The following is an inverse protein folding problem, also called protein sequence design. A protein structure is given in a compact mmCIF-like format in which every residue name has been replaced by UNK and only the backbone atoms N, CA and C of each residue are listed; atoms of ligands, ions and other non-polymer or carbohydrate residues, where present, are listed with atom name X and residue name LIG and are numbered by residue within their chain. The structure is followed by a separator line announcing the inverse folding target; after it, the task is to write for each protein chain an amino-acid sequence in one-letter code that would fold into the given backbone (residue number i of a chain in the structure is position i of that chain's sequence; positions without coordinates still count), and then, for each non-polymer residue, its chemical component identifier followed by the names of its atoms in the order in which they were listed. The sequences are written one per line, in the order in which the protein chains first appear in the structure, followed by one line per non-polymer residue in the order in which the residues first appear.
data_IF_741186146981
#
_entry.id   IF_741186146981
#
_cell.length_a   1.000
_cell.length_b   1.000
_cell.length_c   1.000
_cell.angle_alpha   90.00
_cell.angle_beta   90.00
_cell.angle_gamma   90.00
#
_symmetry.space_group_name_H-M   'P 1'
#
loop_
_entity.id
_entity.type
_entity.pdbx_description
1 polymer ?
#
# COMPACT_ATOMS: atom_id res chain seq x y z
N UNK A 1 16.71 19.12 33.45
CA UNK A 1 16.25 17.23 32.69
C UNK A 1 14.86 17.70 33.78
N UNK A 2 13.78 17.64 33.04
CA UNK A 2 12.66 17.77 34.10
C UNK A 2 11.19 17.23 32.94
N UNK A 3 11.63 16.07 32.34
CA UNK A 3 10.42 15.49 31.60
C UNK A 3 9.60 14.71 32.88
N UNK A 4 8.27 14.89 33.23
CA UNK A 4 8.32 13.86 34.38
C UNK A 4 7.59 12.41 33.33
N UNK A 5 7.70 11.49 34.42
CA UNK A 5 7.93 10.22 33.62
C UNK A 5 6.14 10.01 33.24
N UNK A 6 6.40 8.83 32.68
CA UNK A 6 4.42 8.45 32.53
C UNK A 6 3.96 7.31 33.55
N UNK A 7 3.21 7.58 33.93
CA UNK A 7 2.50 6.99 34.88
C UNK A 7 1.39 5.58 33.84
N UNK A 8 1.31 5.04 34.72
CA UNK A 8 0.35 3.39 33.70
C UNK A 8 -0.77 4.14 33.43
N UNK A 9 -1.15 5.20 34.02
CA UNK A 9 -2.69 5.63 33.70
C UNK A 9 -2.52 6.76 32.51
N UNK A 10 -1.44 7.58 32.45
CA UNK A 10 -0.70 8.23 31.09
C UNK A 10 -0.43 7.18 30.05
N UNK A 11 -0.22 6.21 30.15
CA UNK A 11 -0.18 5.22 28.72
C UNK A 11 -1.47 4.62 28.12
N UNK A 12 -2.49 4.59 29.06
CA UNK A 12 -4.21 4.06 28.93
C UNK A 12 -5.12 5.42 28.60
N UNK A 13 -4.40 6.37 29.00
CA UNK A 13 -5.55 7.50 28.92
C UNK A 13 -4.94 8.24 27.61
N UNK A 14 -5.35 9.91 27.44
CA UNK A 14 -5.32 10.72 26.40
C UNK A 14 -5.15 10.27 24.60
N UNK A 15 -4.86 11.46 24.20
CA UNK A 15 -4.64 10.61 22.14
C UNK A 15 -3.60 9.93 21.94
N UNK A 16 -2.19 10.03 22.96
CA UNK A 16 -1.22 9.16 22.59
C UNK A 16 -1.13 7.90 23.79
N UNK A 17 -2.63 7.53 24.38
CA UNK A 17 -2.98 6.42 25.70
C UNK A 17 -3.26 5.53 24.53
N UNK A 18 -2.72 4.30 24.65
CA UNK A 18 -3.53 3.06 24.00
C UNK A 18 -4.28 2.86 23.48
N UNK A 19 -5.58 3.47 23.70
CA UNK A 19 -7.06 3.16 23.06
C UNK A 19 -7.26 4.06 22.19
N UNK A 20 -6.27 5.26 22.22
CA UNK A 20 -6.47 5.58 20.70
C UNK A 20 -5.57 5.43 19.83
N UNK A 21 -4.24 5.29 20.34
CA UNK A 21 -3.05 5.35 19.00
C UNK A 21 -2.83 4.17 18.84
N UNK A 22 -3.50 2.55 19.48
CA UNK A 22 -3.06 0.94 19.21
C UNK A 22 -4.02 0.76 19.17
N UNK A 23 -5.07 0.71 19.77
CA UNK A 23 -6.74 -0.11 19.27
C UNK A 23 -7.51 0.68 18.06
N UNK A 24 -7.70 2.14 18.32
CA UNK A 24 -8.54 2.54 17.39
C UNK A 24 -7.78 3.00 15.95
N UNK A 25 -6.64 3.46 16.34
CA UNK A 25 -6.03 3.58 14.88
C UNK A 25 -4.98 2.22 14.59
N UNK A 26 -4.68 2.30 13.65
CA UNK A 26 -3.06 1.08 13.13
C UNK A 26 -2.77 1.69 12.16
N UNK A 27 -1.16 1.13 11.87
CA UNK A 27 -0.56 1.38 10.72
C UNK A 27 -0.85 -0.29 10.54
N UNK A 28 -0.99 0.11 8.73
CA UNK A 28 -1.66 -1.13 7.88
C UNK A 28 -0.83 -1.33 6.86
N UNK A 29 -0.10 -2.76 6.29
CA UNK A 29 0.19 -3.12 5.44
C UNK A 29 -0.43 -2.53 4.29
N UNK A 30 0.00 -3.11 3.26
CA UNK A 30 -0.50 -2.51 1.44
C UNK A 30 -0.64 -1.16 1.25
N UNK A 31 -0.41 -0.67 2.25
CA UNK A 31 -0.75 0.84 1.88
C UNK A 31 0.00 1.96 1.30
N UNK A 32 -0.10 3.03 0.62
CA UNK A 32 0.55 3.72 -0.10
C UNK A 32 0.25 5.41 0.50
N UNK A 33 0.98 5.81 0.11
CA UNK A 33 0.74 7.76 0.18
C UNK A 33 1.53 8.31 -0.86
N UNK A 34 0.76 9.08 -1.86
CA UNK A 34 1.54 10.16 -2.71
C UNK A 34 1.04 11.46 -3.05
N UNK A 35 1.27 12.48 -3.56
CA UNK A 35 0.73 13.45 -4.02
C UNK A 35 -0.64 13.36 -5.49
N UNK A 36 -1.66 13.83 -5.10
CA UNK A 36 -2.89 14.03 -6.18
C UNK A 36 -2.61 15.17 -7.09
N UNK A 37 -2.52 14.72 -8.64
CA UNK A 37 -2.71 15.87 -9.36
C UNK A 37 -4.38 15.29 -10.03
N UNK A 38 -4.43 16.53 -11.17
CA UNK A 38 -5.81 16.50 -11.58
C UNK A 38 -5.49 15.59 -12.76
N UNK A 39 -6.56 14.44 -13.17
CA UNK A 39 -6.62 13.49 -14.29
C UNK A 39 -8.12 13.63 -15.07
N UNK A 40 -7.63 15.18 -15.94
CA UNK A 40 -9.28 15.33 -16.40
C UNK A 40 -9.62 14.40 -17.34
N UNK A 41 -9.45 13.12 -18.10
CA UNK A 41 -9.50 11.88 -18.93
C UNK A 41 -9.98 10.95 -18.59
N UNK A 42 -10.26 11.00 -17.05
CA UNK A 42 -10.16 9.59 -15.94
C UNK A 42 -11.90 9.43 -15.89
N UNK A 43 -12.77 8.61 -16.24
CA UNK A 43 -13.62 8.01 -15.75
C UNK A 43 -13.74 8.61 -13.93
N UNK A 44 -15.26 8.60 -13.63
CA UNK A 44 -15.53 9.00 -12.11
C UNK A 44 -14.97 7.15 -11.28
N UNK A 45 -15.59 6.47 -11.92
CA UNK A 45 -14.71 5.19 -11.03
C UNK A 45 -13.19 4.46 -10.78
N UNK A 46 -12.42 5.81 -11.72
CA UNK A 46 -11.06 5.36 -12.60
C UNK A 46 -9.97 6.75 -11.43
N UNK A 47 -9.04 5.70 -10.67
CA UNK A 47 -7.77 6.66 -10.25
C UNK A 47 -6.53 6.19 -11.27
N UNK A 48 -5.87 7.12 -11.02
CA UNK A 48 -4.19 6.84 -11.50
C UNK A 48 -3.17 6.49 -10.23
N UNK A 49 -2.52 5.59 -10.70
CA UNK A 49 -1.40 5.17 -9.78
C UNK A 49 -0.05 5.22 -10.39
N UNK A 50 0.70 5.74 -9.61
CA UNK A 50 2.10 5.42 -9.97
C UNK A 50 2.61 3.99 -10.23
N UNK A 51 3.28 3.59 -11.12
CA UNK A 51 3.37 1.94 -11.25
C UNK A 51 4.51 1.82 -10.12
N UNK A 52 5.32 2.47 -9.84
CA UNK A 52 5.92 2.32 -8.57
C UNK A 52 5.69 1.75 -7.31
N UNK A 53 4.28 2.57 -7.16
CA UNK A 53 3.57 2.06 -6.03
C UNK A 53 2.57 0.89 -6.26
N UNK A 54 2.22 1.44 -7.48
CA UNK A 54 1.26 -0.17 -7.82
C UNK A 54 2.15 -1.87 -8.23
N UNK A 55 3.72 -1.57 -8.27
CA UNK A 55 4.37 -2.74 -8.15
C UNK A 55 4.28 -3.52 -6.44
N UNK A 56 4.39 -1.90 -5.50
CA UNK A 56 4.79 -2.70 -4.42
C UNK A 56 3.11 -2.89 -3.53
N UNK A 57 2.38 -2.62 -3.61
CA UNK A 57 1.05 -2.67 -3.14
C UNK A 57 0.63 -3.85 -3.77
N UNK A 58 0.58 -4.82 -5.13
CA UNK A 58 0.30 -5.69 -5.60
C UNK A 58 1.48 -6.98 -6.09
N UNK A 59 2.97 -6.60 -4.90
CA UNK A 59 3.83 -7.07 -5.06
C UNK A 59 3.75 -8.88 -5.04
N UNK A 60 2.68 -9.50 -3.47
CA UNK A 60 2.70 -10.56 -3.35
C UNK A 60 2.01 -11.14 -4.86
N UNK A 61 0.73 -10.50 -5.22
CA UNK A 61 -0.22 -10.57 -6.47
C UNK A 61 0.89 -10.69 -7.79
N UNK A 62 2.01 -9.82 -7.95
CA UNK A 62 2.86 -9.98 -9.33
C UNK A 62 3.45 -11.25 -9.52
N UNK A 63 4.36 -11.20 -7.83
CA UNK A 63 5.01 -12.99 -7.83
C UNK A 63 4.36 -14.08 -8.31
N UNK A 64 3.22 -14.09 -7.78
CA UNK A 64 2.46 -14.83 -7.91
C UNK A 64 1.73 -15.35 -9.70
N UNK A 65 1.63 -14.07 -9.89
CA UNK A 65 1.62 -14.04 -11.36
C UNK A 65 2.57 -14.43 -12.36
N UNK A 66 3.62 -14.03 -11.76
CA UNK A 66 5.18 -14.50 -12.75
C UNK A 66 5.45 -15.75 -12.18
N UNK A 67 5.02 -16.62 -11.59
CA UNK A 67 5.17 -17.84 -10.90
C UNK A 67 4.18 -19.02 -11.89
N UNK A 68 2.92 -18.26 -12.00
CA UNK A 68 1.73 -19.22 -12.10
C UNK A 68 2.04 -19.49 -13.74
N UNK A 69 2.55 -18.54 -14.71
CA UNK A 69 2.60 -18.06 -15.83
C UNK A 69 3.80 -18.64 -16.68
N UNK A 70 4.96 -19.33 -15.69
CA UNK A 70 6.10 -20.14 -16.11
C UNK A 70 7.15 -18.76 -16.18
N UNK A 71 6.61 -17.34 -15.93
CA UNK A 71 7.97 -16.27 -16.74
C UNK A 71 8.72 -16.31 -15.34
N UNK A 72 9.43 -16.66 -14.16
CA UNK A 72 9.97 -17.28 -12.79
C UNK A 72 9.59 -18.57 -12.37
N UNK A 73 10.72 -19.17 -12.34
CA UNK A 73 10.90 -20.24 -11.70
C UNK A 73 10.84 -20.54 -10.26
N UNK A 74 10.41 -19.45 -9.44
CA UNK A 74 10.66 -19.41 -8.03
C UNK A 74 10.59 -17.73 -7.27
N UNK A 75 10.46 -17.95 -6.46
CA UNK A 75 9.95 -16.69 -5.41
C UNK A 75 11.20 -15.58 -5.58
N UNK A 76 12.46 -16.46 -5.70
CA UNK A 76 13.57 -15.12 -5.53
C UNK A 76 13.80 -14.96 -6.95
N UNK A 77 13.68 -15.91 -7.86
CA UNK A 77 14.10 -15.10 -9.85
C UNK A 77 12.81 -14.10 -9.84
N UNK A 78 11.26 -14.29 -9.23
CA UNK A 78 10.31 -13.16 -9.44
C UNK A 78 10.69 -12.03 -9.14
N UNK A 79 11.25 -11.92 -7.51
CA UNK A 79 11.26 -10.59 -6.56
C UNK A 79 13.15 -10.40 -8.02
N UNK A 80 13.48 -10.85 -8.64
CA UNK A 80 15.05 -10.05 -9.53
C UNK A 80 14.04 -9.63 -10.47
N UNK A 81 13.29 -9.80 -11.20
CA UNK A 81 12.49 -9.77 -12.38
C UNK A 81 11.71 -8.18 -12.09
N UNK A 82 10.85 -8.19 -10.74
CA UNK A 82 10.67 -6.98 -10.55
C UNK A 82 11.49 -6.06 -9.95
N UNK A 83 12.69 -5.91 -9.64
CA UNK A 83 14.26 -5.02 -9.03
C UNK A 83 14.29 -4.94 -10.27
N UNK A 84 14.46 -5.66 -11.27
CA UNK A 84 14.83 -5.15 -12.60
C UNK A 84 14.26 -4.35 -13.82
N UNK A 85 13.23 -4.27 -13.27
CA UNK A 85 11.86 -3.87 -14.02
C UNK A 85 11.81 -4.03 -15.54
N UNK A 86 11.80 -5.48 -15.36
CA UNK A 86 11.24 -6.39 -16.69
C UNK A 86 9.92 -6.09 -17.32
N UNK A 87 10.04 -5.61 -18.26
CA UNK A 87 8.91 -5.25 -19.26
C UNK A 87 7.56 -6.28 -19.23
N UNK A 88 7.74 -7.67 -18.77
CA UNK A 88 6.86 -8.87 -18.44
C UNK A 88 5.92 -8.52 -17.04
N UNK A 89 6.54 -7.80 -15.84
CA UNK A 89 6.14 -7.34 -14.94
C UNK A 89 5.10 -6.66 -14.87
N UNK A 90 4.95 -5.63 -16.21
CA UNK A 90 4.24 -4.73 -16.33
C UNK A 90 2.87 -5.46 -17.00
N UNK A 91 3.14 -5.93 -17.65
CA UNK A 91 1.65 -6.95 -17.99
C UNK A 91 1.18 -7.85 -17.48
N UNK A 92 1.73 -8.43 -16.51
CA UNK A 92 1.58 -9.08 -15.04
C UNK A 92 0.41 -8.29 -14.47
N UNK A 93 1.02 -7.11 -13.73
CA UNK A 93 0.56 -6.04 -12.93
C UNK A 93 -0.64 -5.51 -13.61
N UNK A 94 -0.73 -5.31 -14.73
CA UNK A 94 -2.37 -4.84 -15.53
C UNK A 94 -2.97 -5.87 -15.16
N UNK A 95 -3.01 -7.23 -15.48
CA UNK A 95 -3.58 -8.31 -15.37
C UNK A 95 -4.24 -8.23 -14.04
N UNK A 96 -3.17 -8.78 -13.52
CA UNK A 96 -3.16 -8.55 -11.58
C UNK A 96 -4.16 -7.29 -10.81
N UNK A 97 -4.40 -5.58 -11.51
CA UNK A 97 -5.18 -4.76 -11.54
C UNK A 97 -6.35 -4.70 -11.90
N UNK A 98 -6.78 -5.58 -12.72
CA UNK A 98 -8.18 -5.49 -13.53
C UNK A 98 -9.28 -6.27 -12.30
N UNK A 99 -9.92 -5.99 -12.35
CA UNK A 99 -11.03 -5.85 -11.07
C UNK A 99 -10.88 -6.20 -9.67
N UNK A 100 -9.88 -5.21 -9.36
CA UNK A 100 -9.05 -5.14 -8.14
C UNK A 100 -9.68 -3.60 -7.57
N UNK A 101 -10.36 -3.43 -7.18
CA UNK A 101 -10.50 -1.96 -6.51
C UNK A 101 -9.56 -1.59 -5.23
N UNK A 102 -8.78 -0.08 -5.61
CA UNK A 102 -8.50 -0.06 -4.58
C UNK A 102 -8.66 1.74 -3.76
N UNK A 103 -9.17 1.48 -2.32
CA UNK A 103 -9.58 2.76 -1.47
C UNK A 103 -8.95 4.08 -1.44
N UNK A 104 -9.04 4.95 -1.81
CA UNK A 104 -8.48 6.37 -1.84
C UNK A 104 -8.97 6.94 -0.24
N UNK A 105 -8.02 7.67 0.30
CA UNK A 105 -8.04 8.10 1.53
C UNK A 105 -7.45 10.30 1.44
N UNK A 106 -8.34 10.76 1.85
CA UNK A 106 -7.49 12.51 2.24
C UNK A 106 -8.06 12.76 3.62
N UNK A 107 -6.89 12.85 4.77
CA UNK A 107 -7.03 13.52 5.86
C UNK A 107 -7.27 15.38 5.70
N UNK A 108 -8.09 15.56 6.51
CA UNK A 108 -9.32 14.80 7.48
C UNK A 108 -10.22 14.15 6.85
N UNK A 109 -10.47 12.56 7.46
CA UNK A 109 -12.06 12.29 6.77
C UNK A 109 -13.08 12.72 7.72
N UNK A 110 -13.94 13.48 7.41
CA UNK A 110 -15.31 13.88 8.43
C UNK A 110 -16.13 13.39 8.04
N UNK A 111 -16.44 12.73 7.34
CA UNK A 111 -18.13 11.84 7.07
C UNK A 111 -16.94 10.46 6.65
#
# INVERSE_FOLDING_TARGET
HDRPYKSFSDVIEGKEGRSRENLLGKRVDYSGRSVIVVGPSLPLHQCGLPREIAIELFQAFVIRGLIRRHFAPNLRAAKSLIRDKEPIVWEVLKGVMQGHPVPLNRAPTLH
#
